data_IF_567458780035
#
_entry.id   IF_567458780035
#
_cell.length_a   1.000
_cell.length_b   1.000
_cell.length_c   1.000
_cell.angle_alpha   90.00
_cell.angle_beta   90.00
_cell.angle_gamma   90.00
#
_symmetry.space_group_name_H-M   'P 1'
#
loop_
_entity.id
_entity.type
_entity.pdbx_description
1 polymer ?
#
# COMPACT_ATOMS: atom_id res chain seq x y z
N UNK A 1 -3.28 -16.80 4.52
CA UNK A 1 -3.39 -16.39 4.60
C UNK A 1 -4.35 -16.26 3.80
N UNK A 2 -5.29 -16.47 3.83
CA UNK A 2 -5.61 -16.16 3.99
C UNK A 2 -6.40 -16.71 3.18
N UNK A 3 -6.47 -16.99 3.09
CA UNK A 3 -7.60 -16.83 3.45
C UNK A 3 -7.99 -16.77 2.47
N UNK A 4 -8.17 -17.30 2.36
CA UNK A 4 -9.04 -16.67 2.36
C UNK A 4 -9.86 -17.22 2.13
N UNK A 5 -9.99 -17.81 2.34
CA UNK A 5 -10.21 -17.61 2.40
C UNK A 5 -10.99 -17.62 2.40
N UNK A 6 -11.29 -18.32 2.76
CA UNK A 6 -11.67 -18.26 2.90
C UNK A 6 -12.21 -18.81 2.63
N UNK A 7 -12.24 -19.69 2.19
CA UNK A 7 -12.18 -19.06 2.87
C UNK A 7 -12.73 -19.52 3.11
N UNK A 8 -13.10 -19.64 2.52
CA UNK A 8 -12.95 -19.19 3.22
C UNK A 8 -13.49 -19.06 3.87
N UNK A 9 -13.69 -19.81 3.68
CA UNK A 9 -13.68 -19.38 4.31
C UNK A 9 -14.44 -19.20 4.13
N UNK A 10 -13.87 -19.47 3.99
CA UNK A 10 -14.36 -19.02 4.77
C UNK A 10 -14.89 -19.25 4.75
N UNK A 11 -14.79 -19.90 4.51
CA UNK A 11 -14.78 -19.37 5.29
C UNK A 11 -15.39 -19.39 5.61
N UNK A 12 -15.91 -19.72 5.31
CA UNK A 12 -15.55 -18.92 6.46
C UNK A 12 -16.18 -18.87 6.56
N UNK A 13 -16.61 -19.56 6.32
CA UNK A 13 -16.66 -18.54 7.12
C UNK A 13 -17.06 -18.48 6.64
N UNK A 14 -17.68 -18.79 6.48
CA UNK A 14 -18.15 -18.23 6.78
C UNK A 14 -18.28 -18.89 7.03
N UNK A 15 -18.88 -18.64 7.10
CA UNK A 15 -19.43 -18.21 8.25
C UNK A 15 -19.74 -17.86 8.13
N UNK A 16 -21.19 -18.20 8.61
CA UNK A 16 -21.38 -17.98 9.11
C UNK A 16 -21.68 -16.96 8.56
N UNK A 17 -22.54 -18.09 8.38
CA UNK A 17 -23.32 -16.53 8.07
C UNK A 17 -23.08 -16.50 8.30
N UNK A 18 -23.38 -16.85 8.68
CA UNK A 18 -23.13 -15.81 9.08
C UNK A 18 -23.33 -15.79 9.19
N UNK A 19 -23.82 -16.35 9.56
CA UNK A 19 -23.16 -15.61 10.29
C UNK A 19 -22.93 -14.92 10.33
N UNK A 20 -22.92 -15.03 9.55
CA UNK A 20 -22.82 -14.05 9.56
C UNK A 20 -22.98 -13.66 9.73
N UNK A 21 -23.21 -13.78 9.50
CA UNK A 21 -22.54 -13.41 9.12
C UNK A 21 -22.47 -12.74 9.41
N UNK A 22 -22.51 -12.38 9.34
CA UNK A 22 -22.46 -11.85 9.65
C UNK A 22 -22.48 -11.37 9.52
N UNK A 23 -22.15 -11.13 9.02
CA UNK A 23 -22.30 -10.01 9.45
C UNK A 23 -22.03 -9.78 8.95
N UNK A 24 -22.30 -10.12 8.58
CA UNK A 24 -21.69 -9.78 8.05
C UNK A 24 -21.62 -8.88 7.72
N UNK A 25 -22.00 -9.25 7.08
CA UNK A 25 -21.98 -8.97 7.32
C UNK A 25 -22.09 -8.65 6.54
N UNK A 26 -21.68 -8.57 6.35
CA UNK A 26 -21.80 -8.27 5.74
C UNK A 26 -22.45 -8.44 5.71
N UNK A 27 -22.87 -8.79 5.09
CA UNK A 27 -22.51 -8.48 5.04
C UNK A 27 -23.19 -8.55 4.78
N UNK A 28 -23.81 -9.11 4.60
CA UNK A 28 -23.96 -9.01 4.57
C UNK A 28 -24.67 -9.65 4.53
N UNK A 29 -25.36 -9.75 4.54
CA UNK A 29 -25.88 -9.85 3.99
C UNK A 29 -26.05 -10.47 4.36
N UNK A 30 -26.58 -10.85 3.70
CA UNK A 30 -26.76 -10.83 3.67
C UNK A 30 -26.70 -11.39 3.01
N UNK A 31 -27.15 -11.60 2.76
CA UNK A 31 -26.93 -12.25 2.31
C UNK A 31 -26.86 -12.50 1.42
N UNK A 32 -26.87 -12.58 1.48
CA UNK A 32 -25.84 -12.85 0.37
C UNK A 32 -26.08 -13.84 0.49
N UNK A 33 -26.49 -13.08 0.06
CA UNK A 33 -25.96 -13.91 -0.52
C UNK A 33 -25.35 -14.30 -1.25
N UNK A 34 -25.52 -14.60 -0.64
CA UNK A 34 -24.44 -15.34 -1.52
C UNK A 34 -23.19 -14.45 -1.81
N UNK A 35 -21.78 -15.32 -2.00
CA UNK A 35 -20.55 -14.61 -1.45
C UNK A 35 -20.14 -13.69 -1.97
N UNK A 36 -20.83 -12.74 -2.73
CA UNK A 36 -20.52 -11.61 -3.20
C UNK A 36 -20.59 -10.25 -2.06
N UNK A 37 -20.92 -10.57 -0.61
CA UNK A 37 -21.20 -9.33 0.18
C UNK A 37 -20.03 -9.81 0.89
N UNK A 38 -19.81 -11.08 1.28
CA UNK A 38 -18.21 -11.28 1.71
C UNK A 38 -17.54 -11.06 1.17
N UNK A 39 -16.90 -10.83 -0.17
CA UNK A 39 -16.13 -10.20 -1.03
C UNK A 39 -15.76 -9.02 -0.60
N UNK A 40 -16.96 -8.33 -0.71
CA UNK A 40 -16.80 -6.69 -1.13
C UNK A 40 -15.93 -6.22 0.60
N UNK A 41 -16.67 -6.99 1.41
CA UNK A 41 -16.62 -6.73 3.07
C UNK A 41 -14.70 -7.08 2.95
N UNK A 42 -14.25 -8.22 2.92
CA UNK A 42 -12.87 -8.21 2.95
C UNK A 42 -12.14 -7.15 2.03
N UNK A 43 -12.41 -7.02 1.01
CA UNK A 43 -11.85 -5.79 0.09
C UNK A 43 -11.47 -4.74 0.78
N UNK A 44 -12.99 -4.16 1.11
CA UNK A 44 -12.96 -2.76 2.20
C UNK A 44 -12.00 -3.03 3.38
N UNK A 45 -11.51 -4.00 4.01
CA UNK A 45 -11.39 -4.23 5.28
C UNK A 45 -9.73 -4.39 5.23
N UNK A 46 -8.89 -4.30 4.07
CA UNK A 46 -8.00 -4.53 3.17
C UNK A 46 -7.46 -2.68 3.33
N UNK A 47 -8.42 -1.87 3.32
CA UNK A 47 -8.23 -0.58 2.99
C UNK A 47 -8.10 0.92 4.29
N UNK A 48 -8.80 -0.14 5.00
CA UNK A 48 -8.73 0.44 5.96
C UNK A 48 -6.94 0.23 6.78
N UNK A 49 -6.86 1.40 7.54
CA UNK A 49 -5.53 1.74 8.02
C UNK A 49 -5.23 0.67 9.29
N UNK A 50 -4.40 0.01 9.12
CA UNK A 50 -3.86 -1.01 9.91
C UNK A 50 -3.04 -0.22 11.29
N UNK A 51 -2.24 -0.92 11.76
CA UNK A 51 -1.38 -0.76 13.43
C UNK A 51 -0.07 -0.13 12.55
N UNK A 52 0.72 0.46 13.29
CA UNK A 52 2.08 0.72 12.76
C UNK A 52 3.07 0.17 13.37
N UNK A 53 3.93 -0.59 13.04
CA UNK A 53 4.83 -1.00 13.71
C UNK A 53 6.49 -0.70 13.23
N UNK A 54 7.59 -0.95 14.36
CA UNK A 54 8.60 -0.24 14.03
C UNK A 54 9.36 -0.92 13.32
N UNK A 55 10.52 -0.52 12.42
CA UNK A 55 11.08 -1.68 11.99
C UNK A 55 12.36 -1.17 12.14
N UNK A 56 12.81 -0.36 12.10
CA UNK A 56 14.14 0.69 11.87
C UNK A 56 15.00 0.35 11.04
N UNK A 57 14.42 -0.08 9.45
CA UNK A 57 14.79 -0.76 8.12
C UNK A 57 14.40 0.77 7.57
N UNK A 58 15.89 1.21 6.60
CA UNK A 58 15.96 2.33 6.06
C UNK A 58 14.32 2.63 5.36
N UNK A 59 14.08 1.67 4.15
CA UNK A 59 13.41 1.71 3.29
C UNK A 59 11.93 0.98 3.30
N UNK A 60 11.65 0.68 4.96
CA UNK A 60 10.20 0.59 5.42
C UNK A 60 9.32 1.93 5.39
N UNK A 61 8.80 1.55 4.63
CA UNK A 61 7.47 2.90 4.83
C UNK A 61 6.08 2.78 5.13
N UNK A 62 5.86 3.71 5.93
CA UNK A 62 4.06 3.08 6.02
C UNK A 62 3.41 4.10 5.93
N UNK A 63 2.65 4.24 5.05
CA UNK A 63 1.20 5.49 4.90
C UNK A 63 0.17 5.48 6.34
N UNK A 64 0.42 6.85 6.31
CA UNK A 64 -0.74 7.19 7.32
C UNK A 64 -1.25 8.28 7.46
N UNK A 65 -2.91 7.49 7.38
CA UNK A 65 -3.94 8.22 6.22
C UNK A 65 -4.23 7.73 4.93
N UNK A 66 -4.92 8.57 4.19
CA UNK A 66 -4.90 8.13 2.58
C UNK A 66 -3.83 8.15 1.87
N UNK A 67 -4.05 6.97 0.99
CA UNK A 67 -2.82 7.06 -0.06
C UNK A 67 -2.43 5.74 -0.25
N UNK A 68 -1.99 5.36 -1.45
CA UNK A 68 -1.45 4.14 -1.50
C UNK A 68 -0.13 4.49 -2.63
N UNK A 69 0.80 3.91 -2.47
CA UNK A 69 2.69 3.82 -3.44
C UNK A 69 2.05 3.55 -4.69
N UNK A 70 2.83 3.70 -5.58
CA UNK A 70 2.08 3.65 -6.94
C UNK A 70 3.48 2.82 -7.37
N UNK A 71 3.06 1.31 -8.13
CA UNK A 71 4.42 0.93 -8.89
C UNK A 71 3.72 0.40 -9.75
N UNK A 72 5.17 0.56 -10.54
CA UNK A 72 5.33 0.41 -12.07
C UNK A 72 5.32 -1.10 -12.26
N UNK A 73 4.85 -1.92 -12.97
CA UNK A 73 5.05 -3.13 -13.10
C UNK A 73 6.07 -3.44 -14.07
N UNK A 74 6.59 -4.60 -14.75
CA UNK A 74 6.95 -4.92 -16.00
C UNK A 74 6.69 -4.88 -17.45
N UNK A 75 5.28 -4.75 -17.37
CA UNK A 75 4.15 -4.38 -18.78
C UNK A 75 3.60 -2.47 -18.52
N UNK A 76 4.68 -2.13 -18.04
CA UNK A 76 4.27 -0.78 -18.12
C UNK A 76 3.08 -0.16 -17.09
N UNK A 77 2.29 -1.30 -16.73
CA UNK A 77 1.13 -0.80 -16.21
C UNK A 77 1.47 -0.11 -14.52
N UNK A 78 0.67 0.61 -14.14
CA UNK A 78 0.60 1.12 -12.66
C UNK A 78 -0.23 0.41 -11.72
N UNK A 79 0.45 -0.16 -10.78
CA UNK A 79 -0.45 -0.85 -9.27
C UNK A 79 0.21 -0.23 -8.39
N UNK A 80 -1.11 -0.18 -7.16
CA UNK A 80 -1.48 0.10 -6.03
C UNK A 80 -1.30 -0.55 -5.02
N UNK A 81 -0.23 -0.13 -3.66
CA UNK A 81 -0.01 -0.76 -2.44
C UNK A 81 -0.32 0.20 -1.19
N UNK A 82 -0.45 -0.62 -0.41
CA UNK A 82 -0.37 -0.34 0.93
C UNK A 82 0.83 -0.60 1.35
N UNK A 83 1.50 -1.59 1.01
CA UNK A 83 2.59 -2.36 1.58
C UNK A 83 4.02 -1.76 1.43
N UNK A 84 4.36 -1.26 1.95
CA UNK A 84 5.72 -0.64 2.40
C UNK A 84 7.13 -1.13 2.05
N UNK A 85 7.20 -2.16 2.10
CA UNK A 85 8.63 -2.82 2.12
C UNK A 85 9.22 -2.66 0.85
N UNK A 86 9.86 -1.53 1.13
CA UNK A 86 11.07 -1.24 -0.29
C UNK A 86 12.54 -2.23 -0.22
N UNK A 87 12.68 -1.81 -0.59
CA UNK A 87 14.58 -2.35 -1.24
C UNK A 87 15.46 -1.62 -2.21
N UNK A 88 16.63 -1.44 -2.26
CA UNK A 88 17.20 -1.29 -3.38
C UNK A 88 17.43 -2.31 -4.30
N UNK A 89 17.35 -2.29 -5.38
CA UNK A 89 18.07 -3.47 -6.44
C UNK A 89 19.81 -2.91 -6.99
N UNK A 90 20.17 -3.42 -7.50
CA UNK A 90 21.77 -3.42 -7.97
C UNK A 90 22.09 -2.09 -8.81
N UNK A 91 21.27 -1.48 -9.03
CA UNK A 91 21.50 -0.31 -9.57
C UNK A 91 21.41 1.18 -8.49
N UNK A 92 20.77 0.81 -7.56
CA UNK A 92 20.44 1.86 -6.03
C UNK A 92 18.62 2.20 -6.54
N UNK A 93 18.47 1.66 -6.98
CA UNK A 93 16.93 2.39 -7.34
C UNK A 93 15.97 1.36 -6.12
N UNK A 94 14.86 2.68 -5.79
CA UNK A 94 13.83 1.87 -5.10
C UNK A 94 12.78 0.89 -5.28
N UNK A 95 12.91 -0.24 -5.38
CA UNK A 95 11.85 -1.32 -5.55
C UNK A 95 11.29 -2.01 -4.80
N UNK A 96 9.99 -2.65 -4.85
CA UNK A 96 9.31 -3.94 -4.69
C UNK A 96 10.54 -5.00 -4.12
N UNK A 97 9.89 -5.75 -3.16
CA UNK A 97 10.54 -7.33 -3.08
C UNK A 97 10.56 -7.81 -4.28
N UNK A 98 9.70 -7.90 -5.32
CA UNK A 98 9.59 -8.58 -6.59
C UNK A 98 10.43 -7.74 -7.54
N UNK A 99 10.75 -6.43 -6.85
CA UNK A 99 11.56 -6.03 -8.01
C UNK A 99 10.94 -4.86 -8.85
N UNK A 100 10.29 -4.14 -8.40
CA UNK A 100 9.04 -3.48 -9.48
C UNK A 100 9.07 -1.75 -8.81
N UNK A 101 9.76 -0.95 -9.37
CA UNK A 101 9.59 0.54 -9.46
C UNK A 101 8.55 1.23 -8.83
N UNK A 102 9.37 1.54 -7.51
CA UNK A 102 8.29 2.70 -7.14
C UNK A 102 7.96 4.38 -8.19
N UNK A 103 7.04 4.58 -8.02
CA UNK A 103 6.70 5.73 -8.85
C UNK A 103 6.91 7.38 -8.29
N UNK A 104 8.07 8.51 -8.63
CA UNK A 104 8.31 8.19 -10.10
C UNK A 104 9.48 7.72 -10.44
N UNK A 105 10.14 6.90 -9.56
CA UNK A 105 11.26 6.30 -9.94
C UNK A 105 12.95 7.07 -9.05
N UNK A 106 13.27 6.60 -7.97
CA UNK A 106 13.87 6.87 -7.37
C UNK A 106 15.26 6.11 -7.55
N UNK A 107 16.19 7.02 -7.14
CA UNK A 107 17.86 6.12 -7.34
C UNK A 107 18.58 6.86 -5.89
N UNK A 108 19.19 5.88 -5.51
CA UNK A 108 20.05 6.45 -4.47
C UNK A 108 21.40 6.54 -4.57
N UNK A 109 22.16 7.53 -5.15
CA UNK A 109 23.45 7.50 -5.22
C UNK A 109 24.46 6.52 -4.45
N UNK A 110 25.38 5.70 -4.99
CA UNK A 110 26.52 4.89 -4.63
C UNK A 110 27.16 5.49 -3.74
N UNK A 111 27.41 6.47 -3.33
CA UNK A 111 28.05 7.39 -2.05
C UNK A 111 27.46 8.04 -1.64
N UNK A 112 26.03 7.45 -1.45
CA UNK A 112 25.40 8.15 -0.25
C UNK A 112 25.75 6.86 1.43
N UNK A 113 25.73 7.77 1.96
CA UNK A 113 25.75 7.23 3.71
C UNK A 113 24.68 7.18 4.49
N UNK A 114 23.99 8.06 4.19
CA UNK A 114 22.18 7.90 4.97
C UNK A 114 21.42 8.20 3.86
N UNK A 115 20.39 8.17 4.03
CA UNK A 115 18.77 8.23 3.64
C UNK A 115 18.26 8.95 4.35
N UNK A 116 16.81 9.81 4.54
CA UNK A 116 15.86 10.25 5.35
C UNK A 116 15.15 10.37 4.55
N UNK A 117 13.99 9.85 4.65
CA UNK A 117 12.74 10.11 3.70
C UNK A 117 11.48 10.62 4.64
N UNK A 118 11.21 12.09 4.35
CA UNK A 118 10.01 12.50 5.61
C UNK A 118 8.61 12.67 5.34
N UNK A 119 8.17 13.19 6.12
CA UNK A 119 6.90 12.77 5.99
C UNK A 119 5.94 13.15 4.64
N UNK A 120 6.95 14.36 3.95
CA UNK A 120 6.22 14.47 2.56
C UNK A 120 6.76 14.05 1.53
N UNK A 121 7.31 12.89 1.62
CA UNK A 121 7.89 11.38 0.46
C UNK A 121 8.91 12.38 0.06
N UNK A 122 9.97 13.45 0.50
CA UNK A 122 10.89 13.70 -0.09
C UNK A 122 12.11 12.58 0.43
N UNK A 123 12.67 12.37 -0.53
CA UNK A 123 14.42 11.40 -0.36
C UNK A 123 15.30 12.12 -0.28
N UNK A 124 16.03 12.48 0.97
CA UNK A 124 17.01 13.40 1.40
C UNK A 124 18.39 12.35 1.71
N UNK A 125 19.15 12.04 0.97
CA UNK A 125 20.35 11.62 0.94
C UNK A 125 21.73 12.43 1.48
N UNK A 126 21.98 11.83 2.35
CA UNK A 126 23.93 12.29 2.88
C UNK A 126 24.85 12.05 1.91
N UNK A 127 25.33 12.20 1.36
CA UNK A 127 26.43 11.50 0.18
C UNK A 127 28.19 12.20 1.05
N UNK A 128 28.49 10.98 0.87
CA UNK A 128 30.09 11.28 1.17
C UNK A 128 30.80 12.57 0.94
N UNK A 129 31.42 12.92 1.73
CA UNK A 129 32.08 14.20 1.72
C UNK A 129 31.54 15.37 1.57
N UNK A 130 29.88 15.59 1.86
CA UNK A 130 29.28 16.50 1.79
C UNK A 130 28.27 16.60 3.11
N UNK A 131 28.20 18.11 3.89
CA UNK A 131 27.55 18.32 4.85
C UNK A 131 26.14 18.37 3.99
N UNK A 132 25.74 19.08 3.33
CA UNK A 132 24.46 19.48 2.91
C UNK A 132 23.60 18.29 2.52
N UNK A 133 22.16 17.86 2.89
CA UNK A 133 21.73 16.73 2.63
C UNK A 133 21.08 17.61 0.62
N UNK A 134 21.22 16.13 0.49
CA UNK A 134 21.03 16.25 -1.48
C UNK A 134 19.33 15.88 -1.59
N UNK A 135 18.60 16.02 -2.33
CA UNK A 135 17.50 15.72 -2.75
C UNK A 135 17.49 14.44 -3.77
N UNK A 136 17.48 13.11 -3.40
CA UNK A 136 17.28 12.32 -4.43
C UNK A 136 16.12 12.06 -5.03
N UNK A 137 15.02 12.45 -4.72
CA UNK A 137 13.23 12.52 -5.65
C UNK A 137 12.38 12.99 -4.45
N UNK A 138 10.89 12.75 -5.45
CA UNK A 138 10.02 12.95 -4.14
C UNK A 138 9.13 11.91 -4.73
N UNK A 139 8.77 11.27 -3.37
CA UNK A 139 7.75 10.24 -3.78
C UNK A 139 6.29 10.76 -3.94
N UNK A 140 5.21 10.23 -4.80
CA UNK A 140 3.94 11.09 -4.56
C UNK A 140 3.12 9.58 -4.81
N UNK A 141 1.90 9.68 -4.37
CA UNK A 141 1.04 8.59 -3.89
C UNK A 141 -0.31 9.51 -4.47
N UNK A 142 -1.05 7.91 -4.18
CA UNK A 142 -2.46 8.34 -5.43
C UNK A 142 -3.65 7.90 -4.18
N UNK A 143 -4.33 8.37 -4.43
CA UNK A 143 -6.41 8.53 -4.13
C UNK A 143 -7.36 8.06 -4.90
N UNK A 144 -7.70 7.91 -4.21
CA UNK A 144 -9.37 7.15 -4.78
C UNK A 144 -10.54 7.60 -4.55
N UNK A 145 -11.81 7.71 -5.27
CA UNK A 145 -12.95 8.29 -4.89
C UNK A 145 -13.69 6.96 -3.76
N UNK A 146 -13.36 5.70 -4.58
CA UNK A 146 -13.75 4.36 -4.04
C UNK A 146 -12.85 3.77 -4.22
N UNK A 147 -11.61 3.35 -2.87
CA UNK A 147 -11.55 2.21 -2.68
C UNK A 147 -11.28 0.79 -2.79
N UNK A 148 -12.59 0.84 -2.20
CA UNK A 148 -13.29 -0.36 -2.80
C UNK A 148 -13.44 -1.04 -4.07
N UNK A 149 -13.77 -0.36 -4.76
CA UNK A 149 -13.51 -0.85 -6.18
C UNK A 149 -12.28 -1.30 -7.03
N UNK A 150 -11.34 -0.92 -6.31
CA UNK A 150 -9.85 -1.19 -6.52
C UNK A 150 -9.90 -2.93 -6.87
N UNK A 151 -9.50 -3.32 -7.54
CA UNK A 151 -8.83 -4.66 -8.10
C UNK A 151 -7.72 -5.38 -7.45
N UNK A 152 -7.85 -6.22 -6.92
CA UNK A 152 -7.00 -6.93 -5.72
C UNK A 152 -6.06 -7.69 -7.17
N UNK A 153 -4.67 -8.00 -7.18
CA UNK A 153 -4.02 -8.41 -8.48
C UNK A 153 -2.90 -9.43 -7.83
N UNK A 154 -3.29 -9.77 -6.48
CA UNK A 154 -2.06 -10.27 -5.91
C UNK A 154 -1.18 -9.62 -5.12
N UNK A 155 -0.26 -10.05 -4.88
CA UNK A 155 1.10 -9.44 -4.20
C UNK A 155 0.52 -8.36 -3.17
N UNK A 156 0.23 -8.30 -2.72
CA UNK A 156 -0.44 -7.02 -2.32
C UNK A 156 -1.27 -5.39 -2.73
N UNK A 157 -0.88 -5.94 -4.28
CA UNK A 157 -0.97 -4.62 -5.25
C UNK A 157 -2.54 -5.05 -5.36
N UNK A 158 -3.07 -3.50 -6.03
CA UNK A 158 -4.07 -3.34 -6.51
C UNK A 158 -4.21 -2.52 -7.71
N UNK A 159 -5.17 -2.55 -8.63
CA UNK A 159 -5.69 -2.10 -9.82
C UNK A 159 -6.72 -1.15 -10.18
N UNK A 160 -6.53 -0.09 -10.76
CA UNK A 160 -7.85 0.81 -10.98
C UNK A 160 -8.78 0.22 -11.72
N UNK A 161 -10.19 0.40 -11.04
CA UNK A 161 -11.10 0.05 -12.23
C UNK A 161 -12.07 1.42 -12.43
N UNK A 162 -13.13 1.16 -13.19
CA UNK A 162 -14.13 2.18 -13.20
C UNK A 162 -15.19 2.43 -12.47
N UNK A 163 -15.04 1.21 -10.96
CA UNK A 163 -15.73 1.32 -9.87
C UNK A 163 -15.10 2.30 -8.79
N UNK A 164 -13.36 1.89 -9.16
CA UNK A 164 -12.66 3.14 -8.08
C UNK A 164 -12.51 4.46 -8.56
N UNK A 165 -12.69 4.34 -9.93
CA UNK A 165 -12.19 5.55 -10.48
C UNK A 165 -11.05 5.85 -10.73
N UNK A 166 -10.30 6.72 -11.05
CA UNK A 166 -9.32 7.48 -11.83
C UNK A 166 -8.08 7.50 -10.36
N UNK A 167 -7.12 7.45 -10.05
CA UNK A 167 -6.14 7.86 -9.13
C UNK A 167 -5.90 9.44 -9.48
N UNK A 168 -6.20 9.57 -8.26
CA UNK A 168 -5.22 11.01 -8.17
C UNK A 168 -3.96 11.18 -7.34
N UNK A 169 -2.99 11.34 -8.13
CA UNK A 169 -1.85 11.62 -7.72
C UNK A 169 -1.28 13.18 -7.08
N UNK A 170 -0.92 12.77 -5.92
CA UNK A 170 -0.35 13.77 -4.97
C UNK A 170 0.75 13.51 -4.28
N UNK A 171 1.59 14.43 -3.41
CA UNK A 171 2.78 14.79 -2.36
C UNK A 171 1.65 14.48 -1.36
N UNK A 172 2.62 13.64 -0.58
CA UNK A 172 2.01 12.77 0.65
C UNK A 172 2.26 14.36 1.80
N UNK A 173 1.15 14.86 2.74
CA UNK A 173 1.19 15.54 3.38
C UNK A 173 0.16 16.76 2.61
N UNK A 174 -0.19 16.77 1.81
CA UNK A 174 -0.86 17.89 0.89
C UNK A 174 -2.62 17.01 1.42
N UNK A 175 -3.50 18.47 0.94
CA UNK A 175 -4.65 18.43 0.96
C UNK A 175 -5.33 16.93 0.64
N UNK A 176 -6.24 16.11 0.96
CA UNK A 176 -6.64 14.75 1.20
C UNK A 176 -6.08 13.71 0.90
N UNK A 177 -4.09 13.35 1.32
CA UNK A 177 -3.30 12.49 0.88
C UNK A 177 -2.67 12.35 2.80
N UNK A 178 -2.42 11.42 2.69
CA UNK A 178 -1.59 10.95 3.84
C UNK A 178 -0.43 11.24 4.03
N UNK A 179 0.63 10.89 5.25
CA UNK A 179 1.97 11.17 5.42
C UNK A 179 2.77 10.05 5.12
N UNK A 180 3.73 10.37 5.19
CA UNK A 180 4.92 8.47 5.02
C UNK A 180 5.72 8.43 6.19
N UNK A 181 5.88 7.71 6.98
CA UNK A 181 6.43 7.62 8.22
C UNK A 181 7.32 6.59 8.18
N UNK A 182 8.97 6.94 8.06
CA UNK A 182 9.98 5.76 7.71
C UNK A 182 10.49 5.18 9.21
N UNK A 183 10.97 3.82 8.68
CA UNK A 183 11.30 2.92 9.28
C UNK A 183 10.26 2.35 10.10
N UNK A 184 9.37 2.20 9.74
CA UNK A 184 7.55 1.39 10.00
C UNK A 184 6.73 1.24 8.85
N UNK A 185 6.32 -0.26 9.35
CA UNK A 185 5.59 -0.71 8.70
C UNK A 185 4.04 -0.58 8.81
N UNK A 186 2.69 -0.97 8.18
CA UNK A 186 1.68 -1.11 8.70
C UNK A 186 1.11 -2.13 8.57
N UNK A 187 0.50 -2.72 9.69
CA UNK A 187 0.48 -4.37 9.75
C UNK A 187 -1.64 -4.23 8.88
N UNK A 188 -1.60 -5.50 8.83
CA UNK A 188 -3.02 -5.65 8.78
C UNK A 188 -3.65 -5.75 9.96
N UNK A 189 -5.31 -4.86 10.00
CA UNK A 189 -5.90 -4.88 10.88
C UNK A 189 -7.06 -6.04 10.61
N UNK A 190 -6.63 -6.59 9.57
CA UNK A 190 -7.95 -8.02 9.30
C UNK A 190 -7.55 -9.62 10.17
N UNK A 191 -7.79 -10.00 10.71
CA UNK A 191 -8.21 -10.80 11.33
C UNK A 191 -8.51 -12.05 11.15
#
# INVERSE_FOLDING_TARGET
RRRSEFHDLIYQDLRRVGSTSSDAGTIVPTGVQLGLGVKLAAVYRIHEQGNLSATDNTFDLAMQGKGFFQITLPDGTIAFTRDGTFQLDASGQVVTHDGYTVQPGITIPPNAIDVTINNSGEVLVKLEGQVALSNAGQLQIATFLNDAGLEAVGDNLFKETPASGTPTAGTPGSTGFGTILQGFLETSNVN
#
